data_IF_254201022033
#
_entry.id   IF_254201022033
#
_cell.length_a   1.000
_cell.length_b   1.000
_cell.length_c   1.000
_cell.angle_alpha   90.00
_cell.angle_beta   90.00
_cell.angle_gamma   90.00
#
_symmetry.space_group_name_H-M   'P 1'
#
loop_
_entity.id
_entity.type
_entity.pdbx_description
1 polymer ?
#
# COMPACT_ATOMS: atom_id res chain seq x y z
N UNK A 1 19.86 -16.98 3.52
CA UNK A 1 18.67 -16.12 4.11
C UNK A 1 17.34 -16.23 3.18
N UNK A 2 16.65 -16.74 3.50
CA UNK A 2 15.13 -16.31 2.74
C UNK A 2 14.71 -14.91 2.67
N UNK A 3 15.16 -14.04 1.46
CA UNK A 3 14.46 -13.08 1.09
C UNK A 3 13.12 -12.46 1.64
N UNK A 4 13.01 -11.37 1.93
CA UNK A 4 11.69 -11.03 2.18
C UNK A 4 11.61 -9.95 1.19
N UNK A 5 10.36 -9.93 1.04
CA UNK A 5 9.68 -9.08 -0.07
C UNK A 5 8.17 -8.27 0.61
N UNK A 6 8.10 -6.68 1.29
CA UNK A 6 7.36 -6.65 2.05
C UNK A 6 6.67 -6.06 0.79
N UNK A 7 5.08 -6.13 0.86
CA UNK A 7 4.15 -6.12 -0.06
C UNK A 7 3.28 -5.42 0.19
N UNK A 8 3.17 -3.49 -0.57
CA UNK A 8 2.15 -2.72 -0.09
C UNK A 8 0.89 -3.07 -0.70
N UNK A 9 -0.33 -2.60 -0.19
CA UNK A 9 -1.26 -3.54 -0.51
C UNK A 9 -2.32 -2.46 -1.04
N UNK A 10 -2.69 -1.22 -0.90
CA UNK A 10 -3.57 -0.48 -1.90
C UNK A 10 -3.24 0.50 -2.82
N UNK A 11 -3.77 0.31 -4.11
CA UNK A 11 -3.24 0.60 -5.39
C UNK A 11 -1.99 -0.19 -5.53
N UNK A 12 -1.49 -0.85 -5.38
CA UNK A 12 -0.56 -1.63 -5.42
C UNK A 12 -0.50 -3.53 -6.11
N UNK A 13 -1.32 -3.75 -4.89
CA UNK A 13 -1.94 -5.00 -5.11
C UNK A 13 -3.60 -5.25 -5.48
N UNK A 14 -3.92 -4.33 -4.99
CA UNK A 14 -5.49 -3.98 -4.96
C UNK A 14 -6.01 -3.08 -5.96
N UNK A 15 -6.43 -2.68 -6.23
CA UNK A 15 -7.70 -2.00 -7.19
C UNK A 15 -8.36 -0.82 -6.53
N UNK A 16 -8.10 0.13 -6.00
CA UNK A 16 -9.06 1.11 -5.62
C UNK A 16 -10.19 2.00 -6.93
N UNK A 17 -9.98 1.68 -7.77
CA UNK A 17 -10.47 2.22 -8.95
C UNK A 17 -12.16 1.38 -8.62
N UNK A 18 -12.14 0.33 -7.70
CA UNK A 18 -13.66 -0.53 -7.46
C UNK A 18 -14.55 0.72 -6.80
N UNK A 19 -13.80 2.02 -6.13
CA UNK A 19 -14.66 2.83 -4.92
C UNK A 19 -15.06 3.81 -6.40
N UNK A 20 -14.86 4.33 -7.06
CA UNK A 20 -14.97 4.99 -7.76
C UNK A 20 -16.54 5.57 -8.12
N UNK A 21 -17.17 4.17 -8.36
CA UNK A 21 -19.06 4.25 -8.78
C UNK A 21 -19.29 4.85 -7.54
N UNK A 22 -18.61 4.80 -5.97
CA UNK A 22 -19.41 5.37 -4.85
C UNK A 22 -19.30 6.41 -4.67
N UNK A 23 -17.97 7.38 -5.42
CA UNK A 23 -17.76 8.81 -5.47
C UNK A 23 -18.64 9.17 -6.61
N UNK A 24 -18.34 8.80 -7.54
CA UNK A 24 -19.43 9.21 -8.42
C UNK A 24 -20.80 9.78 -8.01
N UNK A 25 -21.58 8.64 -7.40
CA UNK A 25 -22.92 8.97 -6.87
C UNK A 25 -23.04 9.74 -5.57
N UNK A 26 -21.90 10.04 -5.01
CA UNK A 26 -21.54 11.08 -3.82
C UNK A 26 -21.57 12.54 -4.47
N UNK A 27 -20.41 13.11 -5.02
CA UNK A 27 -19.66 14.15 -5.61
C UNK A 27 -19.87 14.34 -7.39
N UNK A 28 -20.59 13.47 -8.24
CA UNK A 28 -20.90 13.55 -9.37
C UNK A 28 -19.49 13.81 -10.31
N UNK A 29 -18.48 12.66 -9.59
CA UNK A 29 -17.11 12.83 -9.98
C UNK A 29 -16.32 11.49 -9.52
N UNK A 30 -16.24 10.90 -11.07
CA UNK A 30 -15.35 9.84 -10.71
C UNK A 30 -13.79 10.12 -10.05
N UNK A 31 -13.25 11.11 -10.59
CA UNK A 31 -12.18 11.55 -10.12
C UNK A 31 -11.76 11.65 -8.34
N UNK A 32 -12.90 12.33 -7.92
CA UNK A 32 -13.17 12.62 -6.35
C UNK A 32 -12.45 11.37 -5.51
N UNK A 33 -12.29 10.15 -5.52
CA UNK A 33 -12.00 9.01 -5.11
C UNK A 33 -10.32 9.41 -5.08
N UNK A 34 -9.94 9.36 -6.55
CA UNK A 34 -8.62 10.03 -6.76
C UNK A 34 -7.92 11.31 -5.65
N UNK A 35 -8.80 12.31 -5.72
CA UNK A 35 -8.56 13.26 -4.89
C UNK A 35 -8.69 12.91 -3.36
N UNK A 36 -9.84 12.58 -2.82
CA UNK A 36 -9.92 11.86 -1.55
C UNK A 36 -8.59 11.58 -0.78
N UNK A 37 -8.18 9.89 -1.79
CA UNK A 37 -7.00 8.92 -1.22
C UNK A 37 -5.67 10.37 -1.26
N UNK A 38 -5.43 11.41 -2.50
CA UNK A 38 -4.41 12.19 -2.42
C UNK A 38 -4.56 12.97 -0.97
N UNK A 39 -5.61 13.35 -0.19
CA UNK A 39 -6.21 13.93 0.95
C UNK A 39 -5.40 13.20 2.15
N UNK A 40 -5.97 11.73 2.23
CA UNK A 40 -5.61 10.83 2.84
C UNK A 40 -4.07 10.91 2.98
N UNK A 41 -3.52 10.51 2.03
CA UNK A 41 -1.37 10.17 2.01
C UNK A 41 -1.04 11.87 2.74
N UNK A 42 -1.98 13.15 2.17
CA UNK A 42 -1.30 14.46 2.55
C UNK A 42 -1.67 14.00 4.10
N UNK A 43 -2.45 14.00 4.80
CA UNK A 43 -3.05 14.28 6.06
C UNK A 43 -1.87 12.93 6.87
N UNK A 44 -1.73 11.60 6.61
CA UNK A 44 -0.74 10.84 6.72
C UNK A 44 0.60 11.30 7.45
N UNK A 45 1.41 12.37 5.80
CA UNK A 45 2.54 12.44 5.77
C UNK A 45 2.91 13.78 6.59
N UNK A 46 1.63 14.32 6.63
CA UNK A 46 1.52 15.92 8.02
C UNK A 46 1.81 15.25 9.11
N UNK A 47 0.74 14.38 9.62
CA UNK A 47 1.02 13.47 10.69
C UNK A 47 1.82 12.80 11.28
N UNK A 48 2.63 12.39 10.07
CA UNK A 48 4.00 11.78 10.46
C UNK A 48 4.98 13.04 10.42
N UNK A 49 4.59 13.66 10.28
CA UNK A 49 6.13 15.00 10.28
C UNK A 49 6.10 15.26 11.97
N UNK A 50 4.77 15.53 11.94
CA UNK A 50 4.34 15.96 12.98
C UNK A 50 4.76 15.41 14.39
N UNK A 51 5.00 14.01 13.95
CA UNK A 51 4.70 12.92 15.15
C UNK A 51 3.43 13.14 15.73
N UNK A 52 2.36 13.02 15.27
CA UNK A 52 1.35 13.08 15.90
C UNK A 52 0.20 12.04 15.66
N UNK A 53 0.10 10.81 15.98
CA UNK A 53 -0.22 9.46 15.72
C UNK A 53 -1.83 9.63 15.32
N UNK A 54 -2.55 9.22 14.14
CA UNK A 54 -3.61 9.36 13.90
C UNK A 54 -3.94 8.09 13.26
N UNK A 55 -4.83 6.78 13.13
CA UNK A 55 -5.33 5.64 12.33
C UNK A 55 -5.71 6.21 11.35
N UNK A 56 -5.98 5.49 9.85
CA UNK A 56 -5.92 5.19 8.78
C UNK A 56 -7.12 5.69 8.69
N UNK A 57 -7.79 4.75 8.68
CA UNK A 57 -9.61 5.36 8.77
C UNK A 57 -10.08 6.92 9.54
N UNK A 58 -9.54 7.31 10.84
CA UNK A 58 -9.58 8.53 11.23
C UNK A 58 -9.41 9.56 10.14
N UNK A 59 -8.05 9.22 9.29
CA UNK A 59 -7.06 10.24 8.31
C UNK A 59 -8.49 10.16 7.00
N UNK A 60 -8.68 8.69 6.64
CA UNK A 60 -9.65 8.57 5.62
C UNK A 60 -11.51 9.42 5.77
N UNK A 61 -11.66 9.45 6.75
CA UNK A 61 -12.92 10.07 7.50
C UNK A 61 -12.95 11.84 7.22
N UNK A 62 -11.18 12.13 7.92
CA UNK A 62 -11.21 13.60 7.44
C UNK A 62 -10.63 14.42 6.49
N UNK A 63 -10.59 13.24 5.77
CA UNK A 63 -9.95 13.93 4.22
C UNK A 63 -11.07 14.16 3.37
N UNK A 64 -12.52 13.10 3.80
CA UNK A 64 -13.40 12.68 3.21
C UNK A 64 -14.35 14.61 3.76
N UNK A 65 -14.09 14.74 4.58
CA UNK A 65 -14.58 16.01 5.32
C UNK A 65 -13.86 17.06 4.63
N UNK A 66 -12.49 17.08 4.16
CA UNK A 66 -12.07 17.86 3.59
C UNK A 66 -11.66 18.43 1.71
N UNK A 67 -12.31 16.82 1.52
CA UNK A 67 -12.62 17.16 0.23
C UNK A 67 -14.63 17.26 0.03
N UNK A 68 -15.67 16.95 1.15
CA UNK A 68 -16.55 17.93 0.51
C UNK A 68 -16.54 19.53 0.92
N UNK A 69 -15.67 20.30 1.91
CA UNK A 69 -15.74 21.40 1.81
C UNK A 69 -15.16 22.23 0.77
N UNK A 70 -13.58 21.43 0.25
CA UNK A 70 -13.25 21.85 -1.09
C UNK A 70 -13.59 22.35 -2.19
N UNK A 71 -15.11 21.28 -2.11
CA UNK A 71 -16.02 21.15 -3.50
C UNK A 71 -17.24 22.10 -3.29
N UNK A 72 -17.50 22.56 -1.90
CA UNK A 72 -18.67 23.31 -1.27
C UNK A 72 -19.67 22.21 -1.36
N UNK A 73 -19.91 20.94 -1.21
CA UNK A 73 -20.73 19.88 -1.02
C UNK A 73 -20.70 19.18 0.40
N UNK A 74 -21.78 18.79 0.79
CA UNK A 74 -21.81 17.86 1.72
C UNK A 74 -21.23 16.33 1.44
N UNK A 75 -20.36 15.92 2.20
CA UNK A 75 -20.11 14.22 2.43
C UNK A 75 -22.10 13.91 2.83
N UNK A 76 -22.43 12.89 2.25
CA UNK A 76 -23.34 12.20 2.47
C UNK A 76 -23.59 11.57 4.07
N UNK A 77 -24.65 11.63 4.41
CA UNK A 77 -24.71 10.50 5.64
C UNK A 77 -24.69 8.93 5.35
N UNK A 78 -23.01 8.43 6.53
CA UNK A 78 -23.11 6.99 5.94
C UNK A 78 -22.48 6.78 4.60
N UNK A 79 -21.53 7.54 3.82
CA UNK A 79 -21.08 7.95 3.35
C UNK A 79 -19.20 7.28 3.55
N UNK A 80 -19.33 7.53 4.74
CA UNK A 80 -17.66 7.15 5.82
C UNK A 80 -17.94 5.57 5.46
N UNK A 81 -18.63 5.47 6.29
CA UNK A 81 -18.97 3.42 6.21
C UNK A 81 -19.02 2.42 5.09
N UNK A 82 -20.16 3.32 3.89
CA UNK A 82 -19.61 3.19 2.74
C UNK A 82 -18.60 2.37 2.65
N UNK A 83 -17.83 3.63 2.11
CA UNK A 83 -16.14 3.99 2.17
C UNK A 83 -15.44 3.10 2.39
N UNK A 84 -15.39 2.61 4.33
CA UNK A 84 -14.84 1.78 4.63
C UNK A 84 -15.13 0.07 4.45
N UNK A 85 -16.45 0.21 4.09
CA UNK A 85 -16.73 -1.24 3.59
C UNK A 85 -16.50 -1.70 2.55
N UNK A 86 -16.53 -1.06 1.30
CA UNK A 86 -15.27 -0.64 0.07
C UNK A 86 -14.07 -0.89 0.21
N UNK A 87 -13.33 -0.50 1.36
CA UNK A 87 -11.70 -0.45 1.71
C UNK A 87 -11.42 -2.25 2.10
N UNK A 88 -12.53 -2.58 2.48
CA UNK A 88 -12.36 -4.17 3.03
C UNK A 88 -12.40 -5.01 1.78
N UNK A 89 -13.08 -5.31 0.71
CA UNK A 89 -13.38 -5.88 -0.22
C UNK A 89 -13.12 -5.13 -2.01
N UNK A 90 -11.87 -4.82 -1.73
CA UNK A 90 -11.60 -4.07 -2.82
C UNK A 90 -10.67 -5.23 -3.72
N UNK A 91 -11.07 -5.60 -4.87
CA UNK A 91 -10.50 -6.58 -6.03
C UNK A 91 -9.13 -6.52 -6.05
N UNK A 92 -8.58 -7.50 -6.03
CA UNK A 92 -6.99 -7.64 -7.00
C UNK A 92 -7.50 -6.90 -8.25
N UNK A 93 -5.76 -6.27 -8.31
CA UNK A 93 -5.17 -5.92 -10.34
C UNK A 93 -5.19 -7.02 -10.67
N UNK A 94 -5.52 -7.57 -11.83
CA UNK A 94 -5.77 -8.72 -12.79
C UNK A 94 -4.37 -9.34 -12.61
N UNK A 95 -2.94 -8.74 -12.86
CA UNK A 95 -1.85 -9.59 -12.59
C UNK A 95 -1.44 -9.32 -11.26
N UNK A 96 -2.02 -9.55 -10.16
CA UNK A 96 -1.68 -9.66 -8.95
C UNK A 96 -0.84 -10.68 -8.60
N UNK A 97 -2.28 -12.01 -8.78
CA UNK A 97 -1.87 -13.49 -8.48
C UNK A 97 -1.09 -13.67 -9.68
N UNK A 98 -0.42 -13.70 -10.76
CA UNK A 98 0.25 -14.03 -10.95
C UNK A 98 1.90 -13.89 -10.47
N UNK A 99 1.83 -12.35 -10.08
CA UNK A 99 3.06 -12.14 -9.81
C UNK A 99 3.17 -12.10 -8.45
N UNK A 100 2.36 -12.37 -7.82
CA UNK A 100 2.77 -13.25 -6.46
C UNK A 100 3.42 -14.78 -6.37
N UNK A 101 2.58 -14.85 -7.36
CA UNK A 101 2.90 -17.15 -7.76
C UNK A 101 3.89 -17.11 -8.23
N UNK A 102 4.97 -16.02 -8.94
CA UNK A 102 6.21 -15.87 -9.62
C UNK A 102 6.87 -15.58 -8.34
N UNK A 103 6.65 -14.50 -7.34
CA UNK A 103 7.61 -14.42 -6.36
C UNK A 103 7.61 -15.47 -5.69
N UNK A 104 6.81 -16.34 -5.13
CA UNK A 104 6.42 -17.40 -3.95
C UNK A 104 7.32 -18.50 -4.66
N UNK A 105 7.64 -19.10 -6.11
CA UNK A 105 8.42 -20.28 -6.65
C UNK A 105 9.50 -19.83 -7.17
N UNK A 106 10.07 -18.12 -6.67
CA UNK A 106 11.55 -18.15 -6.55
C UNK A 106 12.07 -18.06 -5.35
N UNK A 107 11.23 -18.71 -4.26
CA UNK A 107 11.54 -18.85 -3.15
C UNK A 107 11.49 -17.39 -2.05
N UNK A 108 11.05 -16.65 -2.47
CA UNK A 108 10.83 -14.99 -1.69
C UNK A 108 9.63 -15.11 -0.53
N UNK A 109 9.97 -15.06 0.51
CA UNK A 109 8.97 -14.47 2.09
C UNK A 109 8.12 -13.38 1.48
N UNK A 110 6.65 -13.43 1.29
CA UNK A 110 5.70 -12.33 1.56
C UNK A 110 5.10 -11.92 2.65
N UNK A 111 5.49 -10.75 2.85
CA UNK A 111 4.77 -9.79 3.90
C UNK A 111 3.73 -8.84 3.50
N UNK A 112 2.50 -9.09 3.59
CA UNK A 112 1.70 -7.68 3.72
C UNK A 112 2.67 -6.49 4.39
N UNK A 113 2.61 -5.53 4.14
CA UNK A 113 2.70 -4.27 4.95
C UNK A 113 2.28 -3.08 4.97
N UNK A 114 1.38 -2.38 5.58
CA UNK A 114 -0.20 -1.77 5.03
C UNK A 114 0.19 -0.49 6.42
N UNK A 115 -0.59 0.28 5.85
CA UNK A 115 -1.33 1.61 7.05
C UNK A 115 -2.56 1.43 7.33
N UNK A 116 -3.28 0.49 6.93
CA UNK A 116 -4.97 -0.23 7.17
C UNK A 116 -4.54 -0.46 8.61
N UNK A 117 -5.72 -1.09 9.67
CA UNK A 117 -5.21 -1.39 11.04
C UNK A 117 -5.69 -3.12 10.60
N UNK A 118 -4.72 -3.93 11.26
CA UNK A 118 -4.65 -5.51 10.88
C UNK A 118 -6.37 -6.10 10.94
N UNK A 119 -7.62 -5.83 11.02
CA UNK A 119 -8.95 -6.19 10.71
C UNK A 119 -9.17 -5.64 9.23
N UNK A 120 -8.48 -5.16 8.91
CA UNK A 120 -8.65 -4.45 7.46
C UNK A 120 -7.71 -5.32 6.73
N UNK A 121 -6.38 -5.44 6.99
CA UNK A 121 -5.93 -6.12 5.74
C UNK A 121 -6.09 -7.66 6.09
N UNK A 122 -6.29 -8.25 7.45
CA UNK A 122 -6.84 -9.32 7.06
C UNK A 122 -8.02 -10.02 6.41
N UNK A 123 -8.89 -8.76 6.15
CA UNK A 123 -10.14 -9.19 5.14
C UNK A 123 -10.19 -8.69 3.68
N UNK A 124 -8.80 -7.55 3.24
CA UNK A 124 -8.30 -7.11 2.28
C UNK A 124 -7.68 -8.86 1.60
N UNK A 125 -6.99 -9.56 2.63
CA UNK A 125 -6.37 -10.66 1.98
C UNK A 125 -7.29 -12.02 1.86
N UNK A 126 -7.76 -11.86 2.56
CA UNK A 126 -9.52 -13.09 2.55
C UNK A 126 -10.16 -12.86 1.37
N UNK A 127 -10.66 -11.32 1.37
CA UNK A 127 -11.52 -11.39 -0.24
C UNK A 127 -10.60 -10.87 -1.54
N UNK A 128 -9.13 -10.89 -1.13
CA UNK A 128 -8.23 -10.94 -2.74
C UNK A 128 -7.86 -12.47 -2.82
N UNK A 129 -8.67 -12.98 -2.37
CA UNK A 129 -7.77 -14.70 -1.89
C UNK A 129 -6.02 -14.96 -2.07
N UNK A 130 -5.36 -14.00 -1.20
CA UNK A 130 -3.74 -14.15 -0.90
C UNK A 130 -3.98 -14.36 0.69
N UNK A 131 -4.64 -14.75 1.21
CA UNK A 131 -4.24 -15.22 3.13
C UNK A 131 -3.40 -16.11 2.23
N UNK A 132 -3.73 -17.40 1.91
CA UNK A 132 -2.67 -18.63 1.76
C UNK A 132 -1.42 -18.56 0.66
N UNK A 133 -1.21 -17.28 0.07
CA UNK A 133 -0.09 -17.18 -0.48
C UNK A 133 1.06 -15.95 0.50
N UNK A 134 0.38 -15.34 1.03
CA UNK A 134 1.32 -14.23 1.89
C UNK A 134 2.03 -15.39 2.98
N UNK A 135 3.18 -14.95 3.52
CA UNK A 135 3.99 -15.43 4.76
C UNK A 135 3.56 -14.85 6.10
N UNK A 136 2.69 -13.65 5.82
CA UNK A 136 2.66 -12.80 7.02
C UNK A 136 1.99 -11.15 6.70
N UNK A 137 1.14 -10.55 7.61
CA UNK A 137 0.55 -9.47 7.71
C UNK A 137 0.94 -9.03 8.54
N UNK A 138 1.46 -7.55 8.53
CA UNK A 138 1.91 -6.68 9.53
C UNK A 138 1.28 -5.40 9.47
N UNK A 139 0.22 -4.61 10.35
CA UNK A 139 -0.34 -3.47 9.99
C UNK A 139 0.86 -2.76 10.68
N UNK A 140 0.80 -1.46 10.13
CA UNK A 140 2.23 -0.50 11.25
C UNK A 140 1.22 0.16 12.16
N UNK A 141 -0.01 0.13 12.31
CA UNK A 141 -1.41 0.80 13.07
C UNK A 141 -0.95 0.58 14.41
N UNK A 142 -0.58 -0.95 15.41
CA UNK A 142 -0.46 -1.13 16.63
C UNK A 142 0.76 -0.62 17.05
N UNK A 143 2.21 -0.14 15.80
CA UNK A 143 2.82 0.46 16.26
C UNK A 143 2.72 2.10 16.42
N UNK A 144 1.41 2.08 16.14
CA UNK A 144 1.51 3.70 16.44
C UNK A 144 2.25 4.70 15.24
N UNK A 145 2.87 3.91 13.73
CA UNK A 145 3.23 4.78 12.66
C UNK A 145 2.46 4.55 11.18
N UNK A 146 3.17 5.64 10.40
CA UNK A 146 2.69 5.84 9.23
C UNK A 146 3.87 5.41 8.26
N UNK A 147 3.82 4.76 6.73
CA UNK A 147 4.61 4.97 5.98
C UNK A 147 4.20 6.15 5.09
N UNK A 148 5.33 6.84 5.10
CA UNK A 148 6.21 6.36 4.60
C UNK A 148 7.69 6.65 5.94
N UNK A 149 7.11 7.18 7.03
CA UNK A 149 8.10 7.15 8.10
C UNK A 149 9.01 6.10 8.21
N UNK A 150 10.19 5.92 8.53
CA UNK A 150 11.42 5.15 8.22
C UNK A 150 11.33 4.29 9.64
N UNK A 151 10.38 4.69 10.67
CA UNK A 151 9.76 3.89 11.79
C UNK A 151 9.16 2.69 11.31
N UNK A 152 7.93 2.90 10.68
CA UNK A 152 7.25 1.68 9.68
C UNK A 152 8.04 0.78 9.11
N UNK A 153 8.64 0.91 8.68
CA UNK A 153 9.32 -0.13 7.59
C UNK A 153 10.21 -0.96 8.61
N UNK A 154 10.91 -0.05 9.41
CA UNK A 154 12.15 -0.70 11.03
C UNK A 154 10.81 -1.76 11.87
N UNK A 155 9.44 -1.17 11.80
CA UNK A 155 8.91 -2.00 12.50
C UNK A 155 8.02 -2.81 11.73
N UNK A 156 7.97 -3.42 10.54
CA UNK A 156 7.73 -4.42 9.70
C UNK A 156 8.71 -5.06 9.85
N UNK A 157 10.01 -4.61 9.79
CA UNK A 157 11.54 -5.79 9.87
C UNK A 157 11.60 -6.49 11.02
N UNK A 158 11.38 -5.33 12.34
CA UNK A 158 11.56 -6.00 13.74
C UNK A 158 9.90 -7.73 13.85
N UNK A 159 9.19 -7.10 13.31
CA UNK A 159 8.10 -7.94 13.47
C UNK A 159 7.86 -9.48 12.60
N UNK A 160 8.82 -8.95 11.99
CA UNK A 160 9.25 -10.37 10.48
C UNK A 160 10.34 -11.17 11.45
N UNK A 161 11.43 -10.36 11.66
CA UNK A 161 12.77 -10.62 11.50
C UNK A 161 13.86 -10.44 10.37
N UNK A 162 13.02 -10.13 9.49
CA UNK A 162 14.10 -9.79 8.14
C UNK A 162 14.89 -8.64 8.71
N UNK A 163 16.10 -8.25 7.78
CA UNK A 163 17.13 -7.20 7.91
C UNK A 163 16.74 -6.59 6.89
N UNK A 164 16.66 -5.23 6.59
CA UNK A 164 17.02 -4.39 5.83
C UNK A 164 17.71 -4.50 4.53
N UNK A 165 18.73 -4.66 4.58
CA UNK A 165 19.59 -5.30 3.23
C UNK A 165 19.17 -6.15 2.37
N UNK A 166 18.79 -7.32 3.14
CA UNK A 166 17.98 -8.48 2.44
C UNK A 166 16.85 -8.39 2.20
N UNK A 167 16.29 -7.34 2.58
CA UNK A 167 14.32 -7.35 1.97
C UNK A 167 14.64 -6.29 1.42
N UNK A 168 13.22 -6.53 0.26
CA UNK A 168 12.94 -5.69 -0.70
C UNK A 168 11.07 -5.17 -0.12
N UNK A 169 10.77 -3.78 -0.57
CA UNK A 169 9.75 -2.94 -0.69
C UNK A 169 8.99 -3.64 -2.13
N UNK A 170 7.65 -4.04 -2.30
CA UNK A 170 7.17 -3.87 -3.75
C UNK A 170 5.82 -2.90 -3.33
N UNK A 171 5.98 -2.14 -4.52
CA UNK A 171 4.68 -0.66 -3.95
C UNK A 171 4.64 -0.18 -5.56
N UNK A 172 3.67 0.40 -5.59
CA UNK A 172 3.52 1.57 -7.06
C UNK A 172 3.21 2.62 -6.53
N UNK A 173 3.89 3.35 -5.56
CA UNK A 173 3.36 4.90 -5.11
C UNK A 173 5.08 5.00 -4.63
N UNK A 174 5.72 5.98 -5.59
CA UNK A 174 6.73 6.51 -5.21
C UNK A 174 7.31 7.62 -3.67
N UNK A 175 6.41 7.57 -2.95
CA UNK A 175 6.44 7.95 -1.73
C UNK A 175 6.68 6.43 -0.75
N UNK A 176 6.31 5.60 -0.90
CA UNK A 176 6.89 4.48 -0.53
C UNK A 176 8.08 3.66 -0.18
N UNK A 177 7.93 3.71 -1.94
CA UNK A 177 9.32 3.35 -2.37
C UNK A 177 11.06 4.59 -1.98
N UNK A 178 9.95 5.86 -1.75
CA UNK A 178 11.34 6.66 -0.72
C UNK A 178 11.34 6.40 0.80
N UNK A 179 10.40 6.03 1.15
CA UNK A 179 10.33 5.82 2.82
C UNK A 179 10.86 4.66 3.02
N UNK A 180 10.97 3.01 2.09
CA UNK A 180 11.50 1.90 1.92
C UNK A 180 12.83 2.37 2.01
N UNK A 181 13.22 2.82 0.70
CA UNK A 181 14.97 3.30 0.71
C UNK A 181 15.48 4.25 1.59
N UNK A 182 14.98 5.03 2.42
CA UNK A 182 15.25 5.71 3.69
C UNK A 182 15.08 4.49 4.98
N UNK A 183 14.88 3.83 4.69
CA UNK A 183 14.80 2.42 6.18
C UNK A 183 16.11 1.75 5.78
N UNK A 184 16.38 1.55 4.30
CA UNK A 184 17.35 0.92 4.08
C UNK A 184 17.09 -0.70 3.41
N UNK A 185 15.97 -0.52 2.54
CA UNK A 185 15.45 -1.75 2.08
C UNK A 185 15.81 -1.43 0.56
N UNK A 186 15.85 -2.66 -0.20
CA UNK A 186 15.84 -2.39 -1.88
C UNK A 186 14.09 -2.14 -2.17
N UNK A 187 14.13 -1.87 -3.23
CA UNK A 187 12.49 -1.53 -3.41
C UNK A 187 12.20 -1.45 -4.96
N UNK A 188 11.24 -1.73 -5.05
CA UNK A 188 10.61 -2.51 -6.74
C UNK A 188 9.64 -1.46 -6.43
N UNK A 189 9.29 -0.82 -8.04
CA UNK A 189 8.39 -0.18 -8.26
C UNK A 189 7.24 -0.92 -9.09
N UNK A 190 5.89 -1.53 -8.94
CA UNK A 190 5.20 -1.48 -9.56
C UNK A 190 4.01 -0.33 -10.48
N UNK A 191 4.12 -1.02 -11.84
CA UNK A 191 3.14 0.30 -12.66
C UNK A 191 1.62 0.34 -12.30
N UNK A 192 1.33 1.41 -12.21
CA UNK A 192 -0.20 0.95 -12.24
C UNK A 192 -1.06 2.41 -12.68
N UNK A 193 -1.64 2.45 -13.39
CA UNK A 193 -2.43 4.08 -13.89
C UNK A 193 -2.79 4.72 -12.99
N UNK A 194 -2.02 5.93 -13.09
CA UNK A 194 -2.57 7.20 -12.66
C UNK A 194 -1.28 7.01 -11.39
N UNK A 195 -0.05 6.32 -11.38
CA UNK A 195 1.01 5.96 -10.44
C UNK A 195 2.15 6.37 -11.42
N UNK A 196 2.89 7.39 -9.97
CA UNK A 196 4.41 7.86 -10.68
C UNK A 196 5.37 7.23 -9.50
N UNK A 197 6.93 6.87 -10.44
CA UNK A 197 7.93 6.95 -9.42
C UNK A 197 8.22 8.27 -8.71
N UNK A 198 8.74 8.77 -7.69
CA UNK A 198 9.57 9.78 -7.55
C UNK A 198 10.80 9.94 -8.31
N UNK A 199 10.86 10.99 -8.93
CA UNK A 199 12.10 11.09 -9.94
C UNK A 199 13.32 11.24 -9.35
N UNK A 200 13.38 11.60 -7.99
CA UNK A 200 14.51 11.90 -7.00
C UNK A 200 14.75 10.62 -5.90
N UNK A 201 14.26 9.93 -6.15
CA UNK A 201 14.56 8.63 -5.55
C UNK A 201 13.83 7.31 -6.32
N UNK A 202 13.68 7.15 -7.47
CA UNK A 202 13.96 5.82 -8.33
C UNK A 202 14.18 4.69 -7.61
N UNK A 203 13.14 3.68 -7.76
CA UNK A 203 13.54 2.34 -7.75
C UNK A 203 14.45 1.50 -7.72
N UNK A 204 14.80 0.16 -7.75
CA UNK A 204 15.86 -0.08 -8.30
C UNK A 204 15.38 -1.33 -9.51
N UNK A 205 14.05 -1.53 -9.33
CA UNK A 205 13.35 -2.59 -10.02
C UNK A 205 12.23 -1.58 -10.52
N UNK A 206 11.62 -1.47 -11.78
CA UNK A 206 10.47 -0.72 -12.13
C UNK A 206 9.39 -1.80 -12.89
N UNK A 207 8.09 -1.84 -13.52
CA UNK A 207 7.94 -2.34 -14.66
C UNK A 207 6.29 -2.70 -14.12
N UNK A 208 5.80 -3.99 -15.10
CA UNK A 208 4.54 -4.58 -14.82
C UNK A 208 4.82 -5.37 -13.45
N UNK A 209 3.85 -5.59 -13.11
CA UNK A 209 3.92 -6.26 -11.32
C UNK A 209 4.96 -7.82 -12.16
N UNK A 210 4.38 -8.52 -12.56
CA UNK A 210 5.07 -9.92 -13.30
C UNK A 210 6.60 -10.30 -13.99
N UNK A 211 6.68 -8.92 -14.63
CA UNK A 211 8.13 -8.47 -14.73
C UNK A 211 8.89 -8.13 -13.59
N UNK A 212 8.50 -7.43 -12.84
CA UNK A 212 9.11 -6.50 -11.47
C UNK A 212 9.34 -8.32 -10.88
N UNK A 213 8.58 -9.40 -10.55
CA UNK A 213 8.96 -10.55 -9.89
C UNK A 213 9.74 -11.18 -10.35
N UNK A 214 10.17 -11.43 -11.36
CA UNK A 214 10.88 -11.96 -12.53
C UNK A 214 12.48 -11.56 -12.24
N UNK A 215 12.50 -9.97 -12.38
CA UNK A 215 13.45 -9.19 -12.02
C UNK A 215 14.15 -9.28 -10.62
N UNK A 216 13.35 -8.79 -9.64
CA UNK A 216 13.70 -9.39 -8.42
C UNK A 216 14.41 -10.56 -8.02
N UNK A 217 13.69 -11.98 -8.70
CA UNK A 217 13.67 -13.07 -8.50
C UNK A 217 15.59 -13.46 -8.70
N UNK A 218 15.69 -12.82 -9.98
CA UNK A 218 16.92 -12.91 -11.00
C UNK A 218 18.06 -12.63 -9.93
N UNK A 219 17.51 -11.23 -9.50
CA UNK A 219 18.83 -10.84 -8.47
C UNK A 219 18.90 -11.01 -7.21
N UNK A 220 17.87 -12.23 -6.72
CA UNK A 220 18.28 -12.79 -5.42
C UNK A 220 19.08 -14.30 -5.58
N UNK A 221 18.54 -14.99 -6.83
CA UNK A 221 19.22 -15.93 -7.24
C UNK A 221 20.96 -15.41 -8.26
N UNK A 222 21.34 -14.63 -8.04
CA UNK A 222 22.72 -13.93 -8.63
C UNK A 222 23.47 -13.73 -7.50
N UNK A 223 23.05 -13.90 -5.85
CA UNK A 223 24.10 -13.53 -4.83
C UNK A 223 24.42 -14.59 -4.20
N UNK A 224 24.07 -16.02 -4.86
CA UNK A 224 24.32 -17.19 -3.78
C UNK A 224 25.97 -18.24 -4.61
#
# INVERSE_FOLDING_TARGET
>A
MTPTVFLDMNETLLDLSALDGLFMTAFGDPGARKQWFGLVLQLALTHTVLGEYRDFPELGGAALTALGEARGQNVPQGFQEDVAAGMRTLPAHADTREGLDILRAGGARLIALTNNPQAVLDAQLENAGFADLVDGAVSVDPGRMLKPGRAAYEYGLSRTGAHAHDSWLLAAHGWDIAGARAAGLRTAFVERPGQAQNPLMRADIAGPLPAVARALIGRLGGQA
#
